data_IF_649608865363
#
_entry.id   IF_649608865363
#
_cell.length_a   1.000
_cell.length_b   1.000
_cell.length_c   1.000
_cell.angle_alpha   90.00
_cell.angle_beta   90.00
_cell.angle_gamma   90.00
#
_symmetry.space_group_name_H-M   'P 1'
#
loop_
_entity.id
_entity.type
_entity.pdbx_description
1 polymer ?
#
# COMPACT_ATOMS: atom_id res chain seq x y z
N UNK A 1 19.36 20.95 25.72
CA UNK A 1 18.83 21.18 24.39
C UNK A 1 17.88 20.48 24.93
N UNK A 2 16.26 20.37 24.15
CA UNK A 2 14.92 19.33 24.09
C UNK A 2 15.48 18.86 22.75
N UNK A 3 15.14 17.69 22.57
CA UNK A 3 14.84 16.76 21.17
C UNK A 3 13.49 16.17 20.80
N UNK A 4 13.51 16.06 20.15
CA UNK A 4 12.02 15.42 20.08
C UNK A 4 12.07 14.40 18.67
N UNK A 5 11.79 12.80 19.29
CA UNK A 5 12.23 11.81 18.62
C UNK A 5 11.06 11.38 17.68
N UNK A 6 10.69 11.26 16.26
CA UNK A 6 9.75 10.43 15.81
C UNK A 6 10.24 9.27 15.04
N UNK A 7 9.26 8.30 15.40
CA UNK A 7 9.29 7.13 14.99
C UNK A 7 9.40 7.05 13.47
N UNK A 8 10.33 6.03 12.87
CA UNK A 8 10.21 5.64 11.23
C UNK A 8 8.86 5.24 10.89
N UNK A 9 8.30 6.08 10.06
CA UNK A 9 6.81 6.22 9.29
C UNK A 9 5.65 7.30 10.03
N UNK A 10 5.99 7.65 11.02
CA UNK A 10 5.79 8.50 11.92
C UNK A 10 4.66 7.60 13.07
N UNK A 11 4.76 6.22 13.20
CA UNK A 11 4.00 5.31 13.85
C UNK A 11 4.06 5.41 15.67
N UNK A 12 2.94 6.91 15.57
CA UNK A 12 2.84 6.86 16.99
C UNK A 12 1.46 7.73 16.96
N UNK A 13 0.72 8.00 18.18
CA UNK A 13 -0.79 8.83 18.57
C UNK A 13 -0.48 9.41 17.65
N UNK A 14 -0.02 10.79 17.84
CA UNK A 14 -0.19 12.06 16.98
C UNK A 14 -0.31 11.89 15.25
N UNK A 15 -0.09 11.04 14.40
CA UNK A 15 -0.17 10.71 13.21
C UNK A 15 -1.70 10.27 12.59
N UNK A 16 -2.59 9.96 13.70
CA UNK A 16 -4.07 9.67 13.72
C UNK A 16 -4.64 11.06 13.17
N UNK A 17 -4.35 12.26 13.97
CA UNK A 17 -4.98 13.44 13.71
C UNK A 17 -5.18 13.60 12.40
N UNK A 18 -4.03 13.87 11.07
CA UNK A 18 -3.67 13.86 9.67
C UNK A 18 -4.69 12.78 8.85
N UNK A 19 -4.36 11.29 8.97
CA UNK A 19 -5.39 10.56 8.19
C UNK A 19 -6.44 10.36 8.76
N UNK A 20 -7.01 11.07 10.33
CA UNK A 20 -8.50 11.13 10.07
C UNK A 20 -8.75 12.45 9.19
N UNK A 21 -8.17 13.47 8.88
CA UNK A 21 -8.63 14.39 7.87
C UNK A 21 -8.36 14.14 6.62
N UNK A 22 -7.78 13.09 6.12
CA UNK A 22 -8.27 12.31 5.01
C UNK A 22 -8.87 10.97 4.58
N UNK A 23 -9.67 10.41 6.01
CA UNK A 23 -10.40 9.42 6.18
C UNK A 23 -11.73 9.99 5.90
N UNK A 24 -11.89 11.76 6.26
CA UNK A 24 -13.21 12.16 6.07
C UNK A 24 -13.05 12.93 5.16
N UNK A 25 -11.85 13.49 4.25
CA UNK A 25 -11.67 13.62 2.67
C UNK A 25 -12.06 12.16 1.33
N UNK A 26 -11.83 11.13 2.24
CA UNK A 26 -12.31 9.98 1.21
C UNK A 26 -13.52 9.23 1.45
N UNK A 27 -14.02 10.02 2.55
CA UNK A 27 -15.85 9.56 2.98
C UNK A 27 -16.37 10.87 2.53
N UNK A 28 -16.31 11.95 2.31
CA UNK A 28 -17.31 13.47 1.60
C UNK A 28 -16.86 12.71 0.17
N UNK A 29 -16.00 12.94 -0.73
CA UNK A 29 -15.85 12.03 -1.90
C UNK A 29 -16.36 11.20 -2.14
N UNK A 30 -16.40 10.13 -1.51
CA UNK A 30 -16.89 8.48 -1.92
C UNK A 30 -18.68 9.17 -1.68
N UNK A 31 -18.99 9.74 -0.78
CA UNK A 31 -20.54 9.99 -0.66
C UNK A 31 -21.28 10.93 -1.20
N UNK A 32 -20.27 11.96 -1.65
CA UNK A 32 -21.03 12.66 -2.23
C UNK A 32 -20.81 12.93 -4.01
N UNK A 33 -19.97 12.40 -4.34
CA UNK A 33 -19.70 12.39 -5.51
C UNK A 33 -20.05 10.84 -6.24
N UNK A 34 -20.03 10.03 -5.52
CA UNK A 34 -20.29 8.74 -5.92
C UNK A 34 -21.17 7.70 -5.10
N UNK A 35 -22.46 8.23 -4.41
CA UNK A 35 -23.60 7.55 -3.70
C UNK A 35 -24.43 6.15 -4.16
N UNK A 36 -24.14 5.59 -5.34
CA UNK A 36 -24.82 4.37 -5.53
C UNK A 36 -22.92 3.75 -6.09
N UNK A 37 -21.95 3.91 -5.74
CA UNK A 37 -20.74 2.80 -5.60
C UNK A 37 -20.50 2.65 -4.51
N UNK A 38 -19.40 1.43 -4.88
CA UNK A 38 -18.95 0.67 -3.66
C UNK A 38 -17.31 0.96 -3.60
N UNK A 39 -16.70 1.43 -2.53
CA UNK A 39 -15.09 1.36 -2.78
C UNK A 39 -14.47 0.18 -1.99
N UNK A 40 -13.19 0.15 -2.86
CA UNK A 40 -12.50 -0.69 -2.24
C UNK A 40 -10.87 0.50 -2.26
N UNK A 41 -10.58 1.15 -0.98
CA UNK A 41 -9.38 2.06 -1.34
C UNK A 41 -8.10 1.16 -0.81
N UNK A 42 -6.60 1.07 -1.42
CA UNK A 42 -5.61 0.43 -1.50
C UNK A 42 -4.64 1.64 -1.31
N UNK A 43 -3.59 1.00 -0.20
CA UNK A 43 -3.04 1.84 -0.10
C UNK A 43 -1.30 1.05 0.25
N UNK A 44 -0.16 1.60 -0.57
CA UNK A 44 1.32 0.90 0.18
C UNK A 44 1.56 0.62 1.31
N UNK A 45 2.11 0.12 2.61
CA UNK A 45 2.28 0.03 3.68
C UNK A 45 3.82 -0.07 3.41
N UNK A 46 4.39 0.76 4.53
CA UNK A 46 5.72 0.58 4.93
C UNK A 46 5.41 -0.15 7.03
N UNK A 47 5.18 1.20 7.93
CA UNK A 47 5.01 0.62 9.14
C UNK A 47 3.58 0.58 8.77
N UNK A 48 2.52 0.59 8.34
CA UNK A 48 1.09 0.43 8.87
C UNK A 48 0.35 1.63 8.58
N UNK A 49 1.24 2.71 9.62
CA UNK A 49 0.35 3.99 10.26
C UNK A 49 -1.00 4.59 9.77
N UNK A 50 -0.63 4.73 8.60
CA UNK A 50 -1.85 5.47 7.69
C UNK A 50 -2.82 4.46 7.52
N UNK A 51 -2.39 2.81 7.26
CA UNK A 51 -3.75 2.31 6.98
C UNK A 51 -4.46 2.29 8.37
N UNK A 52 -3.86 1.87 9.63
CA UNK A 52 -4.43 1.70 10.97
C UNK A 52 -5.64 2.59 11.36
N UNK A 53 -5.04 3.69 10.96
CA UNK A 53 -5.81 5.13 11.16
C UNK A 53 -7.09 5.29 10.40
N UNK A 54 -6.46 5.32 8.93
CA UNK A 54 -7.47 5.06 8.30
C UNK A 54 -8.93 4.67 8.53
N UNK A 55 -8.43 2.83 9.17
CA UNK A 55 -9.19 1.93 9.38
C UNK A 55 -10.78 2.28 10.25
N UNK A 56 -9.83 3.15 11.19
CA UNK A 56 -10.62 3.80 12.30
C UNK A 56 -11.72 5.13 12.27
N UNK A 57 -11.77 5.62 10.66
CA UNK A 57 -12.26 6.75 10.38
C UNK A 57 -12.73 7.02 8.94
N UNK A 58 -12.46 5.73 8.28
CA UNK A 58 -13.24 5.32 7.16
C UNK A 58 -14.69 5.02 7.29
N UNK A 59 -15.72 5.32 6.30
CA UNK A 59 -17.33 4.84 6.28
C UNK A 59 -16.48 3.52 6.48
N UNK A 60 -17.89 2.68 6.91
CA UNK A 60 -18.10 1.34 7.68
C UNK A 60 -18.42 0.89 5.94
N UNK A 61 -18.93 1.22 5.01
CA UNK A 61 -19.18 0.70 3.44
C UNK A 61 -17.62 1.23 2.75
N UNK A 62 -16.87 1.20 2.86
CA UNK A 62 -15.62 1.39 2.69
C UNK A 62 -14.71 0.20 2.98
N UNK A 63 -13.91 -0.88 2.35
CA UNK A 63 -13.41 -1.78 2.30
C UNK A 63 -11.88 -1.10 2.23
N UNK A 64 -10.97 -1.32 3.18
CA UNK A 64 -9.72 -1.09 3.12
C UNK A 64 -8.51 -1.73 3.17
N UNK A 65 -7.61 -2.17 2.25
CA UNK A 65 -6.45 -2.82 1.46
C UNK A 65 -4.89 -2.35 1.97
N UNK A 66 -4.57 -3.43 2.67
CA UNK A 66 -3.02 -3.12 3.29
C UNK A 66 -2.17 -3.64 1.96
N UNK A 67 -1.11 -3.16 1.24
CA UNK A 67 0.04 -4.00 0.52
C UNK A 67 0.65 -3.57 1.74
N UNK A 68 1.49 -4.90 2.21
CA UNK A 68 2.60 -4.65 2.83
C UNK A 68 3.93 -4.71 2.03
N UNK A 69 5.03 -3.78 2.13
CA UNK A 69 6.17 -3.20 0.94
C UNK A 69 7.36 -3.49 1.77
N UNK A 70 7.52 -3.64 3.01
CA UNK A 70 9.09 -3.87 4.12
C UNK A 70 8.87 -4.84 4.52
N UNK A 71 7.76 -5.83 4.74
CA UNK A 71 7.99 -7.12 4.96
C UNK A 71 6.94 -8.16 4.18
N UNK A 72 6.33 -9.26 5.49
CA UNK A 72 5.16 -9.77 4.47
C UNK A 72 3.59 -9.04 5.49
N UNK A 73 2.91 -10.24 5.69
CA UNK A 73 1.45 -10.14 6.14
C UNK A 73 1.61 -9.84 7.69
N UNK A 74 2.29 -10.85 7.74
CA UNK A 74 2.56 -11.17 9.57
C UNK A 74 3.55 -10.27 10.12
N UNK A 75 4.81 -9.38 9.41
CA UNK A 75 5.43 -8.42 9.96
C UNK A 75 4.34 -6.86 10.11
N UNK A 76 3.85 -6.55 8.72
CA UNK A 76 2.42 -5.95 9.17
C UNK A 76 2.04 -5.83 10.20
N UNK A 77 1.18 -6.80 10.34
CA UNK A 77 0.31 -7.29 11.72
C UNK A 77 0.67 -6.92 12.91
N UNK A 78 2.45 -7.24 12.78
CA UNK A 78 2.99 -6.84 14.88
C UNK A 78 3.35 -5.41 14.40
N UNK A 79 3.02 -4.76 13.10
CA UNK A 79 3.07 -3.34 13.10
C UNK A 79 2.14 -2.47 13.70
N UNK A 80 0.97 -3.66 13.36
CA UNK A 80 -0.34 -2.13 13.96
C UNK A 80 -0.86 -2.83 15.25
N UNK A 81 -0.19 -4.57 15.76
CA UNK A 81 -0.24 -4.54 17.21
C UNK A 81 0.76 -3.21 18.08
N UNK A 82 1.77 -3.44 17.93
CA UNK A 82 2.67 -2.41 18.06
C UNK A 82 2.23 -1.29 18.56
N UNK A 83 1.59 -0.56 17.38
CA UNK A 83 1.31 0.72 17.80
C UNK A 83 -0.20 0.87 18.09
N UNK A 84 -0.98 -0.51 18.31
CA UNK A 84 -2.20 -0.23 19.18
C UNK A 84 -2.09 -0.32 20.40
N UNK A 85 -0.76 -0.81 21.12
CA UNK A 85 -0.57 -0.84 21.89
C UNK A 85 0.15 0.52 22.77
N UNK A 86 0.85 0.90 21.80
CA UNK A 86 1.37 2.27 21.95
C UNK A 86 0.42 3.56 22.11
N UNK A 87 -0.75 3.22 21.51
CA UNK A 87 -1.83 4.59 21.25
C UNK A 87 -3.02 4.41 22.42
N UNK A 88 -3.25 4.80 23.54
CA UNK A 88 -4.09 4.55 24.51
C UNK A 88 -5.31 4.88 24.08
N UNK A 89 -5.85 5.49 22.55
CA UNK A 89 -6.70 5.74 22.11
C UNK A 89 -7.49 4.08 21.66
N UNK A 90 -6.96 3.09 21.44
CA UNK A 90 -6.89 2.14 20.42
C UNK A 90 -6.90 0.82 21.98
N UNK A 91 -7.51 -0.22 21.28
CA UNK A 91 -7.35 -1.43 22.06
C UNK A 91 -7.44 -3.10 21.36
N UNK A 92 -6.51 -3.49 21.27
CA UNK A 92 -6.22 -4.52 20.13
C UNK A 92 -7.77 -5.52 20.15
N UNK A 93 -8.72 -5.80 20.99
CA UNK A 93 -9.92 -6.18 20.59
C UNK A 93 -11.07 -5.70 19.89
N UNK A 94 -10.99 -4.47 19.83
CA UNK A 94 -12.18 -3.70 19.17
C UNK A 94 -11.50 -2.66 18.42
N UNK A 95 -10.12 -2.54 18.06
CA UNK A 95 -9.44 -1.92 16.95
C UNK A 95 -10.10 -2.74 15.48
N UNK A 96 -10.26 -1.30 14.53
CA UNK A 96 -10.79 -2.13 13.22
C UNK A 96 -9.06 -2.19 12.30
N UNK A 97 -9.27 -3.44 12.14
CA UNK A 97 -8.46 -3.62 10.87
C UNK A 97 -8.07 -3.51 9.43
N UNK A 98 -6.96 -3.15 8.23
CA UNK A 98 -7.50 -3.09 7.25
C UNK A 98 -7.09 -4.52 7.05
N UNK A 99 -8.09 -4.68 5.61
CA UNK A 99 -7.50 -6.34 5.06
C UNK A 99 -5.79 -6.10 4.49
N UNK A 100 -5.09 -7.04 4.78
CA UNK A 100 -3.66 -7.22 4.55
C UNK A 100 -3.49 -8.11 3.66
N UNK A 101 -3.30 -8.08 2.20
CA UNK A 101 -2.80 -8.31 0.75
C UNK A 101 -1.88 -9.05 1.38
N UNK A 102 -2.04 -10.99 0.88
CA UNK A 102 -0.76 -11.82 1.00
C UNK A 102 0.22 -11.88 -0.38
N UNK A 103 1.05 -10.86 -1.22
CA UNK A 103 1.74 -10.97 -1.75
C UNK A 103 2.41 -12.41 -2.37
N UNK A 104 1.56 -13.08 -3.18
CA UNK A 104 2.31 -13.90 -3.98
C UNK A 104 3.70 -14.33 -4.02
N UNK A 105 4.62 -13.64 -4.10
CA UNK A 105 5.78 -13.23 -4.10
C UNK A 105 6.70 -12.29 -3.40
N UNK A 106 7.44 -12.77 -2.31
CA UNK A 106 8.20 -11.98 -1.44
C UNK A 106 9.55 -10.74 -1.89
N UNK A 107 8.78 -9.52 -2.46
CA UNK A 107 9.89 -8.49 -2.29
C UNK A 107 10.96 -8.45 -1.05
N UNK A 108 12.07 -8.20 -1.05
CA UNK A 108 13.25 -7.58 -0.26
C UNK A 108 12.87 -6.58 -0.36
N UNK A 109 12.56 -5.33 0.39
CA UNK A 109 12.35 -3.44 0.19
C UNK A 109 13.37 -2.73 0.02
N UNK A 110 13.32 -2.69 -1.29
CA UNK A 110 14.19 -1.47 -1.80
C UNK A 110 15.19 -2.73 -2.92
N UNK A 111 15.25 -3.59 -3.29
CA UNK A 111 15.99 -4.61 -3.83
C UNK A 111 15.71 -4.18 -5.26
N UNK A 112 16.58 -4.23 -6.31
CA UNK A 112 15.99 -4.28 -7.27
C UNK A 112 15.42 -5.60 -8.27
N UNK A 113 14.39 -5.26 -8.43
CA UNK A 113 13.44 -6.40 -9.53
C UNK A 113 12.49 -5.87 -10.90
N UNK A 114 13.21 -6.54 -11.53
CA UNK A 114 12.79 -6.05 -12.99
C UNK A 114 11.37 -6.04 -13.47
N UNK A 115 10.05 -6.79 -12.61
CA UNK A 115 8.91 -6.68 -12.29
C UNK A 115 8.21 -5.77 -11.49
N UNK A 116 9.28 -4.66 -10.85
CA UNK A 116 8.91 -3.77 -10.10
C UNK A 116 8.98 -2.51 -11.10
N UNK A 117 10.55 -2.85 -12.41
CA UNK A 117 10.62 -1.48 -13.10
C UNK A 117 9.52 -1.48 -14.16
N UNK A 118 9.32 -2.94 -14.75
CA UNK A 118 8.21 -3.06 -15.91
C UNK A 118 6.57 -2.45 -15.34
N UNK A 119 6.33 -3.36 -14.37
CA UNK A 119 5.10 -2.26 -13.84
C UNK A 119 5.26 -0.89 -13.12
N UNK A 120 6.23 -0.37 -12.61
CA UNK A 120 6.28 1.15 -12.68
C UNK A 120 6.17 1.70 -13.94
N UNK A 121 6.94 1.38 -15.23
CA UNK A 121 6.47 1.76 -16.54
C UNK A 121 5.25 1.72 -17.07
N UNK A 122 4.53 0.46 -16.90
CA UNK A 122 3.10 0.02 -17.52
C UNK A 122 2.12 1.19 -16.49
N UNK A 123 2.34 1.49 -15.17
CA UNK A 123 1.48 2.39 -14.60
C UNK A 123 1.79 3.86 -15.17
N UNK A 124 2.95 3.80 -15.13
CA UNK A 124 2.83 5.44 -15.75
C UNK A 124 2.52 5.61 -16.61
N UNK A 125 2.97 5.50 -17.97
CA UNK A 125 2.62 4.92 -19.42
C UNK A 125 0.66 4.96 -19.09
N UNK A 126 0.05 4.14 -18.55
CA UNK A 126 -1.13 3.76 -18.64
C UNK A 126 -2.40 5.19 -18.17
N UNK A 127 -1.72 5.70 -16.75
CA UNK A 127 -2.30 6.66 -15.64
C UNK A 127 -1.81 7.99 -15.96
N UNK A 128 -0.41 8.04 -16.35
CA UNK A 128 0.53 9.51 -16.78
C UNK A 128 1.05 10.52 -15.29
N UNK A 129 0.26 9.03 -14.12
CA UNK A 129 1.11 9.82 -13.13
C UNK A 129 2.29 8.53 -12.34
N UNK A 130 3.19 9.63 -11.94
CA UNK A 130 4.49 8.72 -11.53
C UNK A 130 4.06 8.32 -10.11
N UNK A 131 4.50 7.14 -9.97
CA UNK A 131 4.52 6.16 -8.63
C UNK A 131 6.05 6.30 -7.95
N UNK A 132 6.56 5.71 -7.01
CA UNK A 132 7.49 5.23 -6.28
C UNK A 132 7.76 3.95 -6.82
N UNK A 133 9.29 3.81 -7.11
CA UNK A 133 9.95 2.07 -7.44
C UNK A 133 9.57 1.25 -6.57
N UNK A 134 9.49 1.50 -5.48
CA UNK A 134 10.12 0.78 -3.65
C UNK A 134 8.66 0.72 -3.32
N UNK A 135 7.44 1.11 -2.90
CA UNK A 135 6.09 0.89 -2.48
C UNK A 135 4.95 0.99 -3.44
N UNK A 136 4.75 2.29 -4.32
CA UNK A 136 3.86 2.11 -5.69
C UNK A 136 3.91 1.24 -6.70
N UNK A 137 5.24 1.16 -7.12
CA UNK A 137 4.99 0.31 -8.32
C UNK A 137 4.76 -1.57 -7.56
N UNK A 138 5.39 -1.78 -5.98
CA UNK A 138 5.33 -2.86 -5.33
C UNK A 138 3.78 -3.24 -5.30
N UNK A 139 2.95 -1.90 -4.58
CA UNK A 139 1.84 -2.09 -4.80
C UNK A 139 0.38 -2.62 -6.15
N UNK A 140 0.76 -1.89 -6.64
CA UNK A 140 0.24 -2.16 -8.25
C UNK A 140 1.14 -3.08 -8.74
N UNK A 141 2.21 -3.88 -8.72
CA UNK A 141 2.79 -5.19 -8.94
C UNK A 141 1.90 -6.49 -7.92
N UNK A 142 1.59 -6.25 -7.05
CA UNK A 142 0.65 -6.80 -6.02
C UNK A 142 -0.72 -7.46 -6.46
N UNK A 143 -1.35 -5.93 -6.72
CA UNK A 143 -1.99 -6.00 -6.81
C UNK A 143 -2.56 -6.42 -8.56
N UNK A 144 -1.73 -6.51 -9.57
CA UNK A 144 -1.65 -7.51 -10.65
C UNK A 144 -1.39 -8.54 -11.02
N UNK A 145 -0.18 -8.93 -9.80
CA UNK A 145 0.07 -10.16 -9.96
C UNK A 145 -0.86 -11.75 -9.84
N UNK A 146 -1.59 -11.51 -9.34
CA UNK A 146 -2.89 -12.58 -9.07
C UNK A 146 -4.65 -11.75 -9.53
N UNK A 147 -5.03 -12.69 -10.76
CA UNK A 147 -6.47 -11.70 -10.93
C UNK A 147 -7.65 -11.86 -9.73
N UNK A 148 -7.09 -13.13 -9.02
CA UNK A 148 -8.35 -13.11 -7.53
C UNK A 148 -7.97 -12.11 -6.59
N UNK A 149 -6.73 -11.64 -6.91
CA UNK A 149 -6.36 -10.26 -5.61
C UNK A 149 -7.43 -8.92 -6.40
N UNK A 150 -7.27 -8.88 -7.20
CA UNK A 150 -8.30 -7.75 -8.05
C UNK A 150 -9.84 -8.32 -8.19
N UNK A 151 -10.21 -9.63 -7.98
CA UNK A 151 -11.78 -10.22 -7.79
C UNK A 151 -11.93 -9.93 -6.63
N UNK A 152 -11.35 -10.15 -5.95
CA UNK A 152 -11.59 -10.09 -4.37
C UNK A 152 -11.49 -8.14 -3.55
N UNK A 153 -10.67 -7.62 -4.47
CA UNK A 153 -10.87 -6.17 -4.10
C UNK A 153 -11.92 -5.54 -4.92
N UNK A 154 -12.42 -5.92 -5.95
CA UNK A 154 -13.25 -5.10 -7.04
C UNK A 154 -14.70 -6.03 -6.49
N UNK A 155 -14.51 -6.90 -6.20
CA UNK A 155 -15.97 -7.76 -5.31
C UNK A 155 -16.64 -8.14 -6.67
N UNK A 156 -15.81 -8.97 -7.93
CA UNK A 156 -16.66 -9.29 -9.13
C UNK A 156 -17.19 -10.41 -8.89
N UNK A 157 -16.96 -10.85 -7.92
CA UNK A 157 -17.96 -12.32 -7.30
C UNK A 157 -19.19 -11.78 -6.49
N UNK A 158 -19.46 -10.39 -6.42
CA UNK A 158 -20.24 -10.45 -4.76
C UNK A 158 -21.66 -10.00 -5.63
N UNK A 159 -22.20 -9.46 -4.75
CA UNK A 159 -23.94 -8.77 -4.74
C UNK A 159 -23.91 -7.56 -5.49
N UNK A 160 -22.51 -6.42 -5.81
CA UNK A 160 -21.91 -5.22 -6.37
C UNK A 160 -20.89 -5.57 -5.99
N UNK A 161 -20.50 -5.12 -7.40
CA UNK A 161 -19.21 -4.40 -7.78
C UNK A 161 -18.42 -3.61 -6.86
N UNK A 162 -17.22 -3.28 -7.02
CA UNK A 162 -16.68 -2.21 -6.25
C UNK A 162 -15.47 -1.76 -6.89
N UNK A 163 -15.65 -0.17 -6.89
CA UNK A 163 -14.41 0.69 -7.36
C UNK A 163 -12.93 1.05 -6.55
N UNK A 164 -12.31 0.40 -7.87
CA UNK A 164 -10.70 0.86 -6.56
C UNK A 164 -10.13 2.61 -6.39
N UNK A 165 -10.21 2.76 -5.14
CA UNK A 165 -9.60 4.23 -5.02
C UNK A 165 -7.96 3.58 -4.61
N UNK A 166 -7.07 4.13 -5.00
CA UNK A 166 -5.71 4.30 -4.70
C UNK A 166 -4.93 5.56 -4.53
N UNK A 167 -4.44 5.09 -2.57
CA UNK A 167 -3.80 6.35 -1.94
C UNK A 167 -2.36 5.96 -2.78
N UNK A 168 -2.28 7.53 -3.35
CA UNK A 168 -1.05 7.13 -3.80
C UNK A 168 0.05 8.33 -2.37
N UNK A 169 0.81 7.46 -1.97
CA UNK A 169 1.35 7.61 -0.93
C UNK A 169 2.93 8.81 -0.99
N UNK A 170 3.42 8.92 -2.08
CA UNK A 170 4.47 10.12 -2.81
C UNK A 170 5.50 8.92 -2.83
N UNK A 171 6.79 9.27 -1.99
CA UNK A 171 8.41 8.60 -2.59
C UNK A 171 8.79 8.98 -3.66
N UNK A 172 8.46 9.71 -4.39
CA UNK A 172 8.61 9.90 -6.04
C UNK A 172 10.14 10.28 -6.22
N UNK A 173 10.56 10.88 -5.10
CA UNK A 173 11.92 11.89 -5.35
C UNK A 173 12.70 10.54 -5.04
N UNK A 174 12.72 9.45 -4.83
CA UNK A 174 13.74 8.44 -4.66
C UNK A 174 14.01 7.59 -6.08
N UNK A 175 12.93 8.17 -7.08
CA UNK A 175 12.76 7.29 -9.14
C UNK A 175 14.07 7.67 -9.56
N UNK A 176 14.73 8.76 -9.37
CA UNK A 176 15.79 9.04 -9.69
C UNK A 176 17.40 8.30 -9.40
N UNK A 177 17.10 8.23 -8.14
CA UNK A 177 18.36 6.90 -7.33
C UNK A 177 17.78 5.36 -8.00
N UNK A 178 17.05 4.91 -8.07
CA UNK A 178 15.77 4.04 -8.28
C UNK A 178 16.54 3.19 -9.71
N UNK A 179 15.86 4.68 -10.23
CA UNK A 179 16.05 4.07 -11.76
C UNK A 179 17.61 4.03 -12.65
N UNK A 180 19.03 4.95 -11.62
CA UNK A 180 20.14 4.80 -12.18
C UNK A 180 20.49 3.44 -11.59
N UNK A 181 19.99 2.94 -10.43
CA UNK A 181 20.13 1.67 -9.59
C UNK A 181 20.02 0.72 -10.93
N UNK A 182 18.83 0.47 -12.00
CA UNK A 182 17.92 -0.54 -12.91
C UNK A 182 18.86 -0.46 -14.19
N UNK A 183 19.69 0.86 -14.11
CA UNK A 183 20.67 1.02 -15.25
C UNK A 183 21.61 0.43 -15.13
N UNK A 184 22.66 0.55 -14.23
CA UNK A 184 23.61 -0.06 -13.60
C UNK A 184 23.47 -1.62 -13.73
N UNK A 185 22.19 -2.21 -13.58
CA UNK A 185 21.86 -3.90 -13.12
C UNK A 185 22.23 -4.00 -14.90
N UNK A 186 22.46 -4.82 -15.37
CA UNK A 186 22.38 -5.87 -16.65
C UNK A 186 21.37 -6.84 -16.64
N UNK A 187 20.51 -6.44 -17.44
CA UNK A 187 19.06 -7.36 -17.39
C UNK A 187 19.15 -8.57 -17.94
N UNK A 188 20.57 -8.92 -18.89
CA UNK A 188 20.94 -10.64 -18.89
C UNK A 188 21.37 -11.73 -17.59
N UNK A 189 21.61 -10.50 -16.49
CA UNK A 189 22.35 -11.68 -15.12
C UNK A 189 21.38 -12.15 -14.59
N UNK A 190 19.71 -12.12 -14.86
CA UNK A 190 18.80 -13.16 -14.19
C UNK A 190 18.14 -14.07 -15.49
N UNK A 191 18.62 -13.96 -16.39
CA UNK A 191 18.01 -15.26 -17.21
C UNK A 191 18.93 -16.41 -16.42
N UNK A 192 17.88 -17.65 -16.07
CA UNK A 192 18.64 -18.82 -15.29
C UNK A 192 19.38 -19.42 -16.18
N UNK A 193 20.58 -20.24 -15.55
CA UNK A 193 21.54 -20.53 -16.17
C UNK A 193 21.00 -22.04 -16.57
N UNK A 194 20.29 -22.71 -17.40
CA UNK A 194 19.93 -23.53 -17.78
C UNK A 194 18.79 -23.87 -19.32
N UNK A 195 18.69 -22.80 -20.10
CA UNK A 195 17.86 -22.89 -21.19
C UNK A 195 19.05 -22.62 -22.32
N UNK A 196 19.90 -23.58 -22.90
CA UNK A 196 20.46 -23.85 -24.02
C UNK A 196 19.54 -25.01 -24.09
N UNK A 197 18.80 -24.61 -25.29
CA UNK A 197 18.51 -25.56 -26.75
C UNK A 197 18.66 -26.99 -26.58
#
# INVERSE_FOLDING_TARGET
TKSLYIPQGAAFPLAQEGVKLLAEEINEYVLTQWQHKQFSVVLPCGTGTTALYLAQHLHPDIKLYAVPCVGDAAYLQQQFEQLIEEDPSLQLQTTLLPQVLVPKRKSRFGRLWWPLYDMYQDVLRETKVDFDLVYGAFAWHSLFSDESVLDEILDRNGAKERELLYVHTGGTSGNATMLARYERKNRQSQVPKGAEI
#
